data_IF_596853652890
#
_entry.id   IF_596853652890
#
_cell.length_a   1.000
_cell.length_b   1.000
_cell.length_c   1.000
_cell.angle_alpha   90.00
_cell.angle_beta   90.00
_cell.angle_gamma   90.00
#
_symmetry.space_group_name_H-M   'P 1'
#
loop_
_entity.id
_entity.type
_entity.pdbx_description
1 polymer ?
#
# COMPACT_ATOMS: atom_id res chain seq x y z
N UNK A 1 15.16 -3.06 30.38
CA UNK A 1 16.06 -3.50 28.98
C UNK A 1 14.93 -4.49 28.58
N UNK A 2 13.69 -4.73 29.04
CA UNK A 2 12.89 -6.05 28.59
C UNK A 2 11.70 -5.06 28.33
N UNK A 3 11.15 -4.44 28.69
CA UNK A 3 10.12 -3.57 27.94
C UNK A 3 9.80 -2.82 26.91
N UNK A 4 11.00 -2.51 26.47
CA UNK A 4 11.41 -1.51 25.07
C UNK A 4 11.62 -2.97 24.16
N UNK A 5 11.80 -3.88 24.33
CA UNK A 5 12.07 -4.92 23.24
C UNK A 5 10.56 -5.28 23.31
N UNK A 6 9.51 -5.54 24.35
CA UNK A 6 8.35 -5.67 23.85
C UNK A 6 7.61 -4.77 22.87
N UNK A 7 7.52 -3.59 23.26
CA UNK A 7 7.20 -2.40 22.69
C UNK A 7 7.63 -2.40 21.00
N UNK A 8 8.67 -2.75 20.87
CA UNK A 8 9.62 -2.88 19.80
C UNK A 8 8.94 -3.83 18.81
N UNK A 9 8.42 -4.93 19.57
CA UNK A 9 7.80 -6.42 18.68
C UNK A 9 6.33 -5.64 18.51
N UNK A 10 5.55 -4.89 18.86
CA UNK A 10 4.44 -4.00 18.60
C UNK A 10 4.39 -3.03 17.88
N UNK A 11 5.72 -2.78 17.21
CA UNK A 11 5.80 -1.57 16.23
C UNK A 11 6.02 0.25 16.93
N UNK A 12 6.59 -0.37 18.18
CA UNK A 12 6.79 1.22 18.68
C UNK A 12 8.07 1.38 18.43
N UNK A 13 8.86 2.66 17.65
CA UNK A 13 9.76 2.79 17.56
C UNK A 13 10.32 2.15 16.43
N UNK A 14 9.58 1.32 15.23
CA UNK A 14 9.69 0.45 14.42
C UNK A 14 9.90 1.55 13.35
N UNK A 15 9.92 1.27 11.70
CA UNK A 15 10.40 1.95 11.08
C UNK A 15 8.70 2.96 10.23
N UNK A 16 9.00 3.56 9.81
CA UNK A 16 7.85 4.21 9.19
C UNK A 16 7.87 3.98 7.94
N UNK A 17 7.06 4.11 7.27
CA UNK A 17 6.71 3.72 5.74
C UNK A 17 5.44 5.02 5.06
N UNK A 18 6.09 5.75 3.63
CA UNK A 18 5.18 6.75 3.09
C UNK A 18 5.08 6.27 1.53
N UNK A 19 4.52 6.12 1.11
CA UNK A 19 3.72 5.88 -0.54
C UNK A 19 3.69 6.89 -1.21
N UNK A 20 4.06 7.65 -1.93
CA UNK A 20 4.02 8.89 -2.59
C UNK A 20 4.14 8.12 -4.54
N UNK A 21 2.50 8.71 -5.10
CA UNK A 21 2.54 8.45 -6.02
C UNK A 21 2.84 9.75 -6.88
N UNK A 22 3.49 9.73 -8.30
CA UNK A 22 3.59 10.54 -9.22
C UNK A 22 2.36 11.55 -9.68
N UNK A 23 1.62 10.33 -10.23
CA UNK A 23 0.27 10.56 -10.26
C UNK A 23 -0.87 10.21 -9.84
N UNK A 24 -1.92 10.82 -8.52
CA UNK A 24 -2.93 9.81 -8.29
C UNK A 24 -3.50 8.74 -9.34
N UNK A 25 -3.78 9.39 -10.24
CA UNK A 25 -5.00 9.44 -11.43
C UNK A 25 -4.25 7.97 -12.48
N UNK A 26 -4.51 7.34 -12.58
CA UNK A 26 -4.83 6.46 -13.91
C UNK A 26 -5.65 5.24 -14.65
N UNK A 27 -4.97 5.08 -15.28
CA UNK A 27 -6.23 3.99 -16.09
C UNK A 27 -5.86 2.63 -16.08
N UNK A 28 -6.77 1.72 -16.42
CA UNK A 28 -6.72 0.33 -16.71
C UNK A 28 -5.85 0.66 -17.90
N UNK A 29 -4.81 -0.58 -17.52
CA UNK A 29 -3.66 -1.10 -18.47
C UNK A 29 -2.75 0.09 -18.65
N UNK A 30 -2.50 1.09 -17.99
CA UNK A 30 -1.44 1.90 -17.91
C UNK A 30 -0.84 1.53 -16.43
N UNK A 31 0.13 2.67 -16.47
CA UNK A 31 1.33 2.11 -15.60
C UNK A 31 0.69 3.36 -14.10
N UNK A 32 0.80 3.04 -12.93
CA UNK A 32 1.22 3.86 -11.64
C UNK A 32 2.29 3.69 -11.02
N UNK A 33 2.95 5.16 -11.19
CA UNK A 33 4.24 4.97 -10.85
C UNK A 33 4.60 6.18 -9.41
N UNK A 34 5.51 5.70 -8.82
CA UNK A 34 5.59 6.79 -7.66
C UNK A 34 6.95 5.96 -7.04
N UNK A 35 6.99 6.08 -5.09
CA UNK A 35 7.86 5.64 -4.85
C UNK A 35 7.60 5.43 -3.35
N UNK A 36 8.08 4.29 -2.18
CA UNK A 36 7.69 3.83 -1.32
C UNK A 36 9.13 4.67 -0.34
N UNK A 37 8.93 5.17 0.27
CA UNK A 37 9.94 6.09 1.94
C UNK A 37 9.83 5.38 2.92
N UNK A 38 11.27 4.93 3.12
CA UNK A 38 11.19 3.84 4.30
C UNK A 38 12.19 4.99 5.18
N UNK A 39 11.69 5.23 6.48
CA UNK A 39 12.77 5.83 7.79
C UNK A 39 12.68 5.02 8.81
N UNK A 40 13.77 4.62 9.09
CA UNK A 40 14.30 3.40 10.08
C UNK A 40 14.33 3.80 11.59
N UNK A 41 13.89 3.18 12.27
CA UNK A 41 13.11 3.67 13.77
C UNK A 41 14.23 3.84 14.62
N UNK A 42 13.84 3.37 15.54
CA UNK A 42 15.63 3.73 17.18
C UNK A 42 16.47 2.21 16.88
N UNK A 43 16.27 1.24 16.27
CA UNK A 43 16.97 0.05 15.74
C UNK A 43 16.69 -0.18 14.50
N UNK A 44 18.07 -1.31 14.16
CA UNK A 44 18.03 -1.59 12.99
C UNK A 44 16.63 -2.73 12.75
N UNK A 45 16.01 -2.77 11.34
CA UNK A 45 15.00 -3.56 10.93
C UNK A 45 15.27 -4.15 9.60
N UNK A 46 15.12 -6.06 9.77
CA UNK A 46 15.07 -6.71 8.48
C UNK A 46 13.43 -5.99 8.21
N UNK A 47 13.75 -5.51 6.90
CA UNK A 47 12.00 -5.98 6.03
C UNK A 47 12.60 -6.95 5.18
N UNK A 48 11.61 -7.96 5.21
CA UNK A 48 11.58 -9.13 3.85
C UNK A 48 10.71 -9.04 2.78
N UNK A 49 10.01 -7.58 2.66
CA UNK A 49 9.90 -7.19 0.94
C UNK A 49 8.81 -6.30 1.48
N UNK A 50 8.86 -5.68 0.58
CA UNK A 50 7.88 -4.07 0.58
C UNK A 50 7.31 -4.19 -0.76
N UNK A 51 5.73 -4.15 -0.82
CA UNK A 51 5.03 -4.51 -1.45
C UNK A 51 3.42 -3.64 -1.37
N UNK A 52 3.68 -3.06 -2.98
CA UNK A 52 2.51 -2.39 -3.21
C UNK A 52 1.10 -3.36 -3.66
N UNK A 53 0.12 -3.05 -2.80
CA UNK A 53 -1.18 -3.67 -3.07
C UNK A 53 -2.44 -2.42 -3.39
N UNK A 54 -2.72 -2.64 -4.63
CA UNK A 54 -3.97 -2.62 -5.05
C UNK A 54 -5.25 -2.93 -4.23
N UNK A 55 -6.12 -2.11 -3.98
CA UNK A 55 -7.53 -2.48 -2.94
C UNK A 55 -9.05 -2.04 -3.52
N UNK A 56 -10.26 -2.73 -3.44
CA UNK A 56 -11.09 -1.73 -3.75
C UNK A 56 -12.08 -2.36 -2.82
N UNK A 57 -13.54 -1.74 -2.40
CA UNK A 57 -14.31 -1.96 -1.42
C UNK A 57 -15.21 -2.53 -2.81
N UNK A 58 -16.10 -3.61 -2.39
CA UNK A 58 -16.85 -4.55 -2.76
C UNK A 58 -18.23 -4.35 -1.87
N UNK A 59 -19.56 -4.46 -2.67
CA UNK A 59 -20.46 -4.93 -1.99
C UNK A 59 -20.99 -6.11 -2.02
N UNK A 60 -21.62 -7.05 -1.46
CA UNK A 60 -21.62 -8.30 -1.91
C UNK A 60 -23.40 -8.65 -1.04
N UNK A 61 -24.27 -8.46 -2.22
CA UNK A 61 -26.01 -8.69 -1.64
C UNK A 61 -26.29 -10.26 -2.29
N UNK A 62 -26.58 -10.43 -0.55
CA UNK A 62 -26.97 -12.02 -0.35
C UNK A 62 -28.15 -12.05 -0.02
N UNK A 63 -28.85 -13.21 -0.37
CA UNK A 63 -30.18 -13.58 -0.29
C UNK A 63 -30.93 -13.46 1.42
N UNK A 64 -29.96 -13.36 2.58
CA UNK A 64 -29.70 -13.18 4.29
C UNK A 64 -28.81 -12.67 4.55
N UNK A 65 -27.77 -11.90 3.76
CA UNK A 65 -26.61 -11.45 4.16
C UNK A 65 -25.99 -10.03 3.27
N UNK A 66 -26.14 -8.91 3.32
CA UNK A 66 -25.07 -7.78 3.08
C UNK A 66 -23.69 -7.90 3.99
N UNK A 67 -22.79 -7.95 2.52
CA UNK A 67 -21.56 -7.69 3.47
C UNK A 67 -20.66 -6.91 2.39
N UNK A 68 -19.66 -5.47 3.65
CA UNK A 68 -19.09 -4.40 3.18
C UNK A 68 -17.89 -5.25 3.22
N UNK A 69 -17.04 -4.87 1.82
CA UNK A 69 -15.76 -5.34 2.57
C UNK A 69 -14.55 -4.33 1.25
N UNK A 70 -13.41 -4.40 1.96
CA UNK A 70 -12.05 -4.05 1.47
C UNK A 70 -10.93 -5.78 0.83
N UNK A 71 -11.20 -5.49 -0.31
CA UNK A 71 -10.25 -6.71 -0.96
C UNK A 71 -9.17 -6.16 -1.92
N UNK A 72 -8.32 -6.69 -1.64
CA UNK A 72 -7.03 -6.56 -2.90
C UNK A 72 -7.12 -7.73 -3.47
N UNK A 73 -7.14 -6.89 -4.81
CA UNK A 73 -7.38 -7.18 -5.97
C UNK A 73 -6.21 -7.41 -6.36
N UNK A 74 -4.91 -6.43 -6.33
CA UNK A 74 -3.78 -6.74 -7.12
C UNK A 74 -2.45 -6.30 -5.95
N UNK A 75 -1.41 -7.01 -6.62
CA UNK A 75 0.27 -6.75 -5.83
C UNK A 75 1.04 -6.81 -6.32
N UNK A 76 2.02 -6.34 -5.95
CA UNK A 76 3.50 -6.07 -6.74
C UNK A 76 4.23 -6.09 -5.39
N UNK A 77 5.48 -7.28 -4.94
CA UNK A 77 6.42 -6.78 -4.87
C UNK A 77 7.36 -5.65 -5.16
N UNK A 78 7.84 -4.38 -4.70
CA UNK A 78 8.86 -3.77 -5.13
C UNK A 78 10.14 -3.79 -4.24
N UNK A 79 10.38 -4.38 -3.69
CA UNK A 79 12.10 -4.30 -2.87
C UNK A 79 12.07 -6.29 -2.23
N UNK A 80 12.65 -7.03 -2.35
CA UNK A 80 12.76 -7.81 -1.48
C UNK A 80 13.64 -7.34 -0.17
N UNK A 81 14.36 -8.58 0.49
CA UNK A 81 14.57 -8.43 1.63
C UNK A 81 15.91 -7.04 1.51
N UNK A 82 15.59 -6.46 2.58
CA UNK A 82 16.76 -5.20 2.75
C UNK A 82 16.82 -5.13 4.19
N UNK A 83 18.12 -4.65 4.74
CA UNK A 83 18.16 -3.86 5.94
C UNK A 83 18.40 -2.79 6.12
N UNK A 84 17.18 -2.07 6.71
CA UNK A 84 17.16 -0.38 7.40
C UNK A 84 17.97 0.03 8.31
N UNK A 85 19.24 0.60 8.46
CA UNK A 85 19.28 1.08 9.67
C UNK A 85 18.72 2.25 10.64
N UNK A 86 19.51 2.53 11.89
CA UNK A 86 18.39 3.56 12.46
C UNK A 86 18.59 4.33 11.93
N UNK A 87 16.97 5.46 11.80
CA UNK A 87 17.18 6.69 11.14
C UNK A 87 17.69 7.00 9.90
N UNK A 88 17.64 5.75 8.98
CA UNK A 88 18.23 5.75 7.48
C UNK A 88 16.94 6.04 6.98
N UNK A 89 16.96 7.23 5.88
CA UNK A 89 15.90 7.21 5.09
C UNK A 89 16.59 6.55 3.74
N UNK A 90 15.32 5.32 2.97
CA UNK A 90 15.65 5.03 1.82
C UNK A 90 14.47 5.06 0.52
N UNK A 91 14.48 5.58 -0.31
CA UNK A 91 13.37 5.71 -1.13
C UNK A 91 13.58 4.58 -2.54
N UNK A 92 12.36 3.65 -2.34
CA UNK A 92 12.07 2.29 -3.49
C UNK A 92 11.56 2.69 -4.47
N UNK A 93 11.65 3.09 -5.76
CA UNK A 93 10.77 3.60 -6.87
C UNK A 93 9.77 2.56 -7.42
N UNK A 94 8.97 2.50 -7.84
CA UNK A 94 8.16 1.61 -8.40
C UNK A 94 7.70 2.29 -9.56
N UNK A 95 6.88 0.70 -10.47
CA UNK A 95 5.94 1.29 -11.50
C UNK A 95 5.46 0.21 -11.75
N UNK A 96 4.16 0.04 -11.21
CA UNK A 96 3.12 -0.85 -11.10
C UNK A 96 1.82 -0.80 -12.49
N UNK A 97 2.03 -2.30 -13.22
CA UNK A 97 1.04 -2.10 -14.06
C UNK A 97 0.11 -2.23 -13.66
N UNK A 98 -1.58 -1.53 -14.21
CA UNK A 98 -2.81 -1.31 -13.56
C UNK A 98 -3.61 -2.44 -14.20
N UNK A 99 -4.26 -3.50 -13.43
CA UNK A 99 -4.62 -4.13 -14.35
C UNK A 99 -5.90 -3.98 -14.95
N UNK A 100 -6.48 -4.02 -15.90
CA UNK A 100 -7.59 -4.12 -16.93
C UNK A 100 -8.79 -3.90 -16.53
N UNK A 101 -9.30 -4.66 -15.60
CA UNK A 101 -9.98 -5.01 -14.61
C UNK A 101 -10.03 -4.25 -13.21
N UNK A 102 -9.54 -3.11 -13.33
CA UNK A 102 -9.20 -2.52 -12.38
C UNK A 102 -10.58 -1.32 -12.08
N UNK A 103 -10.99 -1.54 -11.25
CA UNK A 103 -12.74 -0.67 -11.47
C UNK A 103 -12.50 0.91 -11.65
N UNK A 104 -13.33 1.40 -12.01
CA UNK A 104 -13.50 2.84 -12.77
C UNK A 104 -13.75 3.58 -11.39
N UNK A 105 -13.08 4.62 -11.14
CA UNK A 105 -13.99 5.63 -10.03
C UNK A 105 -14.29 6.99 -10.67
N UNK A 106 -13.80 7.13 -12.24
CA UNK A 106 -14.43 8.71 -12.62
C UNK A 106 -14.84 8.03 -14.21
N UNK A 107 -15.84 8.98 -14.65
CA UNK A 107 -15.97 8.67 -16.48
C UNK A 107 -16.43 10.31 -16.87
N UNK A 108 -15.55 10.79 -17.98
CA UNK A 108 -15.96 11.88 -18.57
C UNK A 108 -15.33 12.92 -17.28
N UNK A 109 -14.86 13.05 -15.84
CA UNK A 109 -14.46 13.92 -15.43
C UNK A 109 -15.34 14.11 -14.46
N UNK A 110 -16.33 13.08 -14.24
CA UNK A 110 -17.31 13.03 -13.30
C UNK A 110 -17.03 11.61 -12.36
N UNK A 111 -17.10 11.83 -10.92
CA UNK A 111 -17.08 10.65 -9.92
C UNK A 111 -18.13 9.67 -9.90
N UNK A 112 -18.33 8.49 -10.01
CA UNK A 112 -19.04 7.28 -10.29
C UNK A 112 -19.60 7.35 -8.45
N UNK A 113 -20.98 7.34 -8.49
CA UNK A 113 -21.62 7.46 -7.36
C UNK A 113 -21.29 6.11 -6.61
N UNK A 114 -21.23 6.09 -4.70
CA UNK A 114 -20.82 4.80 -4.00
C UNK A 114 -19.20 4.44 -4.34
N UNK A 115 -18.44 5.10 -5.23
CA UNK A 115 -16.87 5.17 -5.16
C UNK A 115 -16.14 6.00 -3.96
N UNK A 116 -15.93 5.44 -3.07
CA UNK A 116 -14.86 6.33 -1.70
C UNK A 116 -13.68 5.97 -2.27
N UNK A 117 -12.81 7.12 -1.64
CA UNK A 117 -11.01 6.92 -1.43
C UNK A 117 -11.06 6.57 -0.11
#
# INVERSE_FOLDING_TARGET
MVFKKMLSAFGVGGPSVDTVLTNPNTRPGLTLDGQVNLVGGDSEAAIEQVVIGLVTRVEVEGHDTEYAGTMEFHRMVVSGPLQLAPKQQLSIPFQLPVPWETPITDVYGQRLHGMTM
#
